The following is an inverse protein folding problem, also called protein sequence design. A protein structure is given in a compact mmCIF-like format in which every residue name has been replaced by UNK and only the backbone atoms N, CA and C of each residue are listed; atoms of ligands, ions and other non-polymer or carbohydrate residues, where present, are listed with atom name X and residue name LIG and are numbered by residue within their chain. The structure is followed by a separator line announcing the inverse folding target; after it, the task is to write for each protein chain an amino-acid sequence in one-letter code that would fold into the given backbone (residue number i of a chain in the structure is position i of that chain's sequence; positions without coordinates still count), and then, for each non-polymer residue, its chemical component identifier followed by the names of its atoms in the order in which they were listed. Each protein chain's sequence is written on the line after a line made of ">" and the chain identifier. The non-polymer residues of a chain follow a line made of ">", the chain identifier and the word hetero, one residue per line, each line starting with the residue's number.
data_IF_632674011431
#
_entry.id   IF_632674011431
#
_cell.length_a   1.000
_cell.length_b   1.000
_cell.length_c   1.000
_cell.angle_alpha   90.00
_cell.angle_beta   90.00
_cell.angle_gamma   90.00
#
_symmetry.space_group_name_H-M   'P 1'
#
loop_
_entity.id
_entity.type
_entity.pdbx_description
1 polymer ?
#
# COMPACT_ATOMS: atom_id res chain seq x y z
N UNK A 1 58.84 1.64 19.25
CA UNK A 1 58.22 1.22 18.53
C UNK A 1 57.16 0.75 18.35
N UNK A 2 57.30 -0.66 19.01
CA UNK A 2 56.36 -1.82 18.95
C UNK A 2 54.67 -1.27 19.31
N UNK A 3 54.47 -0.71 21.07
CA UNK A 3 53.70 -0.26 21.19
C UNK A 3 52.73 1.04 20.17
N UNK A 4 53.47 1.51 19.50
CA UNK A 4 52.63 2.50 18.68
C UNK A 4 51.81 1.88 17.95
N UNK A 5 52.39 1.05 17.09
CA UNK A 5 52.20 -0.33 15.47
C UNK A 5 50.83 -0.26 16.00
N UNK A 6 50.77 -1.40 17.67
CA UNK A 6 49.22 -2.14 17.79
C UNK A 6 48.70 -1.23 18.52
N UNK A 7 49.05 -0.11 18.92
CA UNK A 7 47.48 0.79 19.46
C UNK A 7 47.23 1.40 18.21
N UNK A 8 47.85 1.70 17.26
CA UNK A 8 46.65 2.46 15.80
C UNK A 8 46.13 1.22 15.27
N UNK A 9 46.66 0.19 15.24
CA UNK A 9 45.82 -1.23 14.61
C UNK A 9 44.67 -1.79 15.44
N UNK A 10 44.71 -1.67 16.85
CA UNK A 10 43.43 -1.91 17.42
C UNK A 10 42.19 -0.42 17.24
N UNK A 11 42.55 0.70 16.95
CA UNK A 11 41.78 2.03 16.54
C UNK A 11 41.31 1.63 15.10
N UNK A 12 42.14 1.25 14.44
CA UNK A 12 41.77 0.90 12.91
C UNK A 12 40.77 0.08 12.75
N UNK A 13 40.72 -1.52 13.80
CA UNK A 13 39.73 -2.67 13.75
C UNK A 13 38.74 -2.18 14.68
N UNK A 14 38.70 -0.73 15.24
CA UNK A 14 37.66 -0.37 16.12
C UNK A 14 36.32 0.38 15.10
N UNK A 15 37.15 1.18 14.79
CA UNK A 15 36.38 2.42 13.49
C UNK A 15 35.86 1.22 12.52
N UNK A 16 36.04 0.26 11.92
CA UNK A 16 34.99 -0.63 11.08
C UNK A 16 33.97 -1.12 12.07
N UNK A 17 33.82 -1.52 13.26
CA UNK A 17 32.97 -2.31 13.64
C UNK A 17 31.54 -0.87 13.70
N UNK A 18 32.25 0.30 13.81
CA UNK A 18 30.93 1.38 13.88
C UNK A 18 30.03 1.49 13.20
N UNK A 19 30.63 1.05 11.90
CA UNK A 19 29.86 1.50 10.30
C UNK A 19 28.52 0.83 9.92
N UNK A 20 28.65 -0.37 10.57
CA UNK A 20 27.58 -1.17 10.23
C UNK A 20 26.30 -1.25 11.10
N UNK A 21 26.21 -0.41 11.88
CA UNK A 21 24.80 -0.48 12.74
C UNK A 21 23.56 0.83 12.26
N UNK A 22 24.15 1.45 11.21
CA UNK A 22 23.14 2.46 10.57
C UNK A 22 22.77 2.28 9.09
N UNK A 23 22.46 1.65 8.84
CA UNK A 23 21.39 1.29 7.81
C UNK A 23 20.07 1.54 7.87
N UNK A 24 19.45 2.55 7.38
CA UNK A 24 18.56 3.09 7.96
C UNK A 24 17.37 2.10 6.77
N UNK A 25 16.55 1.25 8.11
CA UNK A 25 15.89 0.22 7.35
C UNK A 25 14.89 0.90 6.49
N UNK A 26 14.48 0.78 5.46
CA UNK A 26 13.96 1.58 3.99
C UNK A 26 12.32 1.85 5.15
N UNK A 27 11.49 2.96 5.18
CA UNK A 27 10.23 3.06 4.76
C UNK A 27 9.72 2.43 4.38
N UNK A 28 9.39 1.27 4.00
CA UNK A 28 8.50 0.68 3.13
C UNK A 28 7.37 1.40 2.93
N UNK A 29 7.21 2.88 2.37
CA UNK A 29 5.62 3.32 1.80
C UNK A 29 5.07 2.59 1.42
N UNK A 30 4.07 1.66 1.61
CA UNK A 30 2.98 1.03 1.16
C UNK A 30 2.08 2.29 0.59
N UNK A 31 2.20 2.74 -0.86
CA UNK A 31 1.29 3.10 -1.69
C UNK A 31 -0.63 2.37 -1.26
N UNK A 32 -0.99 2.66 -0.60
CA UNK A 32 -2.34 2.00 -0.32
C UNK A 32 -3.22 2.53 -1.55
N UNK A 33 -3.42 1.41 -1.99
CA UNK A 33 -4.29 1.41 -3.38
C UNK A 33 -5.72 2.54 -3.27
N UNK A 34 -5.87 3.43 -4.03
CA UNK A 34 -7.28 4.54 -3.95
C UNK A 34 -8.09 3.44 -4.71
N UNK A 35 -9.05 2.86 -4.53
CA UNK A 35 -10.14 2.24 -4.92
C UNK A 35 -10.82 3.72 -5.68
N UNK A 36 -11.16 2.77 -6.97
CA UNK A 36 -12.00 3.89 -7.97
C UNK A 36 -13.07 3.35 -8.13
N UNK A 37 -13.96 3.92 -9.25
CA UNK A 37 -15.45 2.62 -9.81
C UNK A 37 -15.06 2.00 -10.97
N UNK A 38 -13.40 1.88 -11.42
CA UNK A 38 -13.33 1.23 -12.58
C UNK A 38 -12.77 -0.30 -11.73
N UNK A 39 -12.18 0.01 -10.58
CA UNK A 39 -11.71 -1.16 -9.66
C UNK A 39 -13.04 -1.88 -9.20
N UNK A 40 -13.85 -1.25 -8.94
CA UNK A 40 -15.34 -2.16 -8.60
C UNK A 40 -15.60 -2.50 -9.68
N UNK A 41 -15.94 -2.37 -11.23
CA UNK A 41 -15.99 -2.86 -11.99
C UNK A 41 -15.36 -4.23 -12.37
N UNK A 42 -14.09 -3.70 -12.28
CA UNK A 42 -13.14 -4.90 -12.49
C UNK A 42 -13.00 -6.41 -11.57
N UNK A 43 -13.57 -5.64 -10.20
CA UNK A 43 -13.86 -6.51 -8.89
C UNK A 43 -15.02 -7.29 -9.70
N UNK A 44 -16.05 -6.65 -9.98
CA UNK A 44 -17.41 -7.39 -10.19
C UNK A 44 -17.51 -8.27 -11.51
N UNK A 45 -16.67 -7.98 -12.38
CA UNK A 45 -16.07 -8.60 -13.78
C UNK A 45 -15.77 -9.86 -13.18
N UNK A 46 -14.53 -9.86 -12.20
CA UNK A 46 -14.28 -10.79 -12.10
C UNK A 46 -14.59 -12.01 -11.12
N UNK A 47 -16.08 -11.40 -10.29
CA UNK A 47 -16.91 -12.28 -10.18
C UNK A 47 -16.68 -12.74 -8.20
N UNK A 48 -16.09 -11.44 -7.67
CA UNK A 48 -16.15 -11.45 -6.22
C UNK A 48 -17.21 -11.28 -5.69
N UNK A 49 -17.56 -11.78 -4.98
CA UNK A 49 -18.62 -11.47 -4.05
C UNK A 49 -19.15 -10.48 -3.96
N UNK A 50 -20.00 -9.63 -4.07
CA UNK A 50 -20.82 -8.32 -3.29
C UNK A 50 -19.84 -8.10 -1.82
N UNK A 51 -20.45 -8.67 -0.66
CA UNK A 51 -19.44 -9.03 0.75
C UNK A 51 -17.75 -8.00 0.35
N UNK A 52 -17.31 -9.03 -0.20
CA UNK A 52 -15.65 -8.75 -0.62
C UNK A 52 -15.64 -7.57 -0.98
N UNK A 53 -16.81 -7.38 -2.13
CA UNK A 53 -16.41 -5.91 -2.10
C UNK A 53 -16.67 -4.89 -1.48
N UNK A 54 -17.88 -4.79 -0.85
CA UNK A 54 -18.43 -4.05 0.22
C UNK A 54 -17.20 -3.97 1.65
N UNK A 55 -16.38 -5.32 1.48
CA UNK A 55 -15.54 -5.09 2.45
C UNK A 55 -14.38 -4.24 2.55
N UNK A 56 -13.91 -4.29 0.95
CA UNK A 56 -13.05 -3.70 -0.12
C UNK A 56 -13.53 -2.00 -0.05
N UNK A 57 -14.54 -1.59 0.10
CA UNK A 57 -14.48 -0.30 0.49
C UNK A 57 -14.56 0.36 1.01
N UNK A 58 -15.17 -0.19 2.33
CA UNK A 58 -14.71 0.20 3.79
C UNK A 58 -13.49 -0.24 4.37
N UNK A 59 -12.81 -0.90 3.79
CA UNK A 59 -11.45 -0.89 4.50
C UNK A 59 -10.43 -0.32 3.64
N UNK A 60 -11.07 0.83 2.35
CA UNK A 60 -9.77 0.99 1.94
C UNK A 60 -9.86 2.70 1.22
N UNK A 61 -9.00 3.58 1.58
CA UNK A 61 -8.94 4.58 0.95
C UNK A 61 -9.41 4.86 -0.77
N UNK A 62 -10.43 5.71 -0.84
CA UNK A 62 -11.32 5.15 -2.10
C UNK A 62 -11.84 6.59 -2.59
N UNK A 63 -11.99 7.36 -3.79
CA UNK A 63 -11.93 8.71 -5.00
C UNK A 63 -12.86 8.00 -6.10
N UNK A 64 -14.50 7.68 -5.42
CA UNK A 64 -15.47 7.55 -6.18
C UNK A 64 -15.92 8.96 -6.22
N UNK A 65 -16.59 8.42 -7.91
CA UNK A 65 -17.69 9.03 -8.62
C UNK A 65 -19.10 8.58 -8.60
N UNK A 66 -20.19 9.75 -7.22
CA UNK A 66 -21.07 8.97 -7.23
C UNK A 66 -22.13 9.75 -8.15
N UNK A 67 -21.44 10.29 -9.19
CA UNK A 67 -22.75 11.37 -10.16
C UNK A 67 -23.46 10.42 -11.03
N UNK A 68 -24.61 10.95 -11.56
CA UNK A 68 -25.54 10.00 -11.99
C UNK A 68 -25.00 9.12 -13.11
N UNK A 69 -24.23 9.66 -13.72
CA UNK A 69 -23.58 8.97 -15.19
C UNK A 69 -22.28 8.08 -14.62
N UNK A 70 -22.07 7.80 -13.81
CA UNK A 70 -20.72 7.29 -12.76
C UNK A 70 -21.44 6.43 -12.58
N UNK A 71 -22.82 6.39 -11.57
CA UNK A 71 -23.73 5.26 -11.10
C UNK A 71 -24.50 4.15 -12.02
N UNK A 72 -24.64 4.75 -13.14
CA UNK A 72 -25.21 4.25 -14.70
C UNK A 72 -24.94 3.51 -14.90
N UNK A 73 -23.08 3.69 -14.88
CA UNK A 73 -22.47 2.69 -15.73
C UNK A 73 -21.67 1.92 -14.65
N UNK A 74 -21.52 1.59 -13.59
CA UNK A 74 -21.45 0.80 -12.56
C UNK A 74 -22.22 -0.13 -12.60
N UNK A 75 -23.93 0.02 -13.07
CA UNK A 75 -25.22 -0.79 -12.42
C UNK A 75 -25.22 -1.49 -14.34
N UNK A 76 -24.58 -0.91 -15.60
CA UNK A 76 -24.48 -1.18 -16.57
C UNK A 76 -23.69 -2.73 -16.69
N UNK A 77 -22.55 -2.23 -15.79
CA UNK A 77 -21.32 -3.12 -15.46
C UNK A 77 -21.35 -4.23 -14.42
N UNK A 78 -23.02 -4.10 -14.42
CA UNK A 78 -23.17 -5.31 -13.03
C UNK A 78 -23.14 -4.85 -11.47
N UNK A 79 -22.77 -4.07 -10.71
CA UNK A 79 -22.78 -3.57 -9.99
C UNK A 79 -24.00 -3.64 -9.19
N UNK A 80 -24.26 -3.33 -7.67
CA UNK A 80 -25.64 -3.85 -7.47
C UNK A 80 -25.77 -2.75 -6.36
N UNK A 81 -27.28 -3.04 -6.40
CA UNK A 81 -27.09 -1.57 -5.61
C UNK A 81 -26.61 -2.02 -4.05
N UNK A 82 -26.69 -2.64 -3.46
CA UNK A 82 -25.51 -3.00 -2.07
C UNK A 82 -24.19 -2.26 -2.41
N UNK A 83 -23.83 -2.19 -3.43
CA UNK A 83 -22.18 -2.19 -3.90
C UNK A 83 -22.52 -0.50 -3.79
N UNK A 84 -23.32 0.08 -4.54
CA UNK A 84 -23.17 1.43 -4.93
C UNK A 84 -23.49 2.18 -3.73
N UNK A 85 -24.53 1.58 -2.97
CA UNK A 85 -24.37 2.43 -1.37
C UNK A 85 -23.64 2.28 -0.56
N UNK A 86 -22.50 1.39 -0.47
CA UNK A 86 -21.54 1.36 0.10
C UNK A 86 -20.46 2.18 -0.53
N UNK A 87 -20.86 2.59 -1.33
CA UNK A 87 -19.81 4.10 -1.72
C UNK A 87 -20.24 5.03 -1.78
N UNK A 88 -21.56 5.29 -0.83
CA UNK A 88 -22.17 6.50 -0.38
C UNK A 88 -21.85 6.34 0.89
#
# INVERSE_FOLDING_TARGET
>A
MKKLLSASLTVLLLQSVFCFVLSPVGALAQTQEVLTNQAIIDMVKSRFSEGIIIAKIKSSRNSFDTSASALQSLKKNGATDAIMMAMM
#
